data_IF_435649288151
#
_entry.id   IF_435649288151
#
_cell.length_a   1.000
_cell.length_b   1.000
_cell.length_c   1.000
_cell.angle_alpha   90.00
_cell.angle_beta   90.00
_cell.angle_gamma   90.00
#
_symmetry.space_group_name_H-M   'P 1'
#
loop_
_entity.id
_entity.type
_entity.pdbx_description
1 polymer ?
#
# COMPACT_ATOMS: atom_id res chain seq x y z
N UNK A 1 16.67 -11.54 -11.06
CA UNK A 1 16.94 -11.17 -9.69
C UNK A 1 17.75 -11.99 -9.20
N UNK A 2 18.87 -11.28 -8.23
CA UNK A 2 19.68 -12.31 -7.55
C UNK A 2 19.51 -11.92 -5.78
N UNK A 3 18.77 -12.92 -5.34
CA UNK A 3 18.15 -13.35 -3.87
C UNK A 3 19.31 -12.78 -2.68
N UNK A 4 20.21 -13.08 -3.26
CA UNK A 4 21.88 -12.89 -2.04
C UNK A 4 22.11 -11.54 -2.04
N UNK A 5 22.04 -10.71 -2.78
CA UNK A 5 21.75 -9.31 -3.05
C UNK A 5 20.95 -8.53 -2.00
N UNK A 6 19.81 -8.78 -1.95
CA UNK A 6 18.58 -8.01 -0.87
C UNK A 6 18.64 -8.01 0.09
N UNK A 7 18.80 -6.28 0.72
CA UNK A 7 19.41 -6.41 1.88
C UNK A 7 17.99 -5.66 2.84
N UNK A 8 17.45 -5.23 2.05
CA UNK A 8 16.09 -4.20 2.36
C UNK A 8 14.26 -5.17 1.79
N UNK A 9 13.08 -5.21 2.33
CA UNK A 9 12.30 -5.54 1.57
C UNK A 9 11.26 -3.93 2.09
N UNK A 10 11.02 -3.71 0.67
CA UNK A 10 9.88 -2.35 0.85
C UNK A 10 8.34 -2.46 0.42
N UNK A 11 7.63 -2.30 1.19
CA UNK A 11 5.83 -2.57 0.85
C UNK A 11 5.13 -1.58 0.74
N UNK A 12 4.70 -1.23 0.09
CA UNK A 12 3.10 -0.25 -0.36
C UNK A 12 2.36 -0.60 1.53
N UNK A 13 1.88 -0.33 1.32
CA UNK A 13 0.63 0.17 2.28
C UNK A 13 -0.28 -0.87 2.17
N UNK A 14 -1.29 -0.03 1.21
CA UNK A 14 -2.73 -0.15 0.65
C UNK A 14 -2.56 -2.05 0.19
N UNK A 15 -3.36 -2.57 0.24
CA UNK A 15 -3.72 -4.02 -0.89
C UNK A 15 -2.24 -5.13 -0.77
N UNK A 16 -1.40 -4.57 -0.01
CA UNK A 16 0.28 -5.58 0.53
C UNK A 16 0.24 -5.30 1.96
N UNK A 17 0.08 -4.83 3.10
CA UNK A 17 -0.08 -4.88 4.42
C UNK A 17 -0.75 -4.72 4.86
N UNK A 18 -1.85 -4.28 4.07
CA UNK A 18 -3.54 -3.99 4.88
C UNK A 18 -3.75 -4.26 3.63
N UNK A 19 -5.78 -5.10 3.96
CA UNK A 19 -6.01 -5.60 2.95
C UNK A 19 -7.03 -4.12 3.68
N UNK A 20 -7.38 -2.74 2.92
CA UNK A 20 -8.36 -2.23 3.09
C UNK A 20 -9.85 -2.17 2.49
N UNK A 21 -10.35 -3.36 1.67
CA UNK A 21 -11.57 -3.46 1.21
C UNK A 21 -12.75 -3.09 2.12
N UNK A 22 -12.87 -3.36 3.40
CA UNK A 22 -13.82 -2.96 4.36
C UNK A 22 -14.20 -1.61 4.72
N UNK A 23 -12.60 -0.75 4.80
CA UNK A 23 -12.63 0.44 5.18
C UNK A 23 -12.97 1.22 4.35
N UNK A 24 -12.75 1.07 2.71
CA UNK A 24 -13.15 1.88 1.76
C UNK A 24 -14.13 2.04 1.30
N UNK A 25 -15.07 0.54 1.86
CA UNK A 25 -16.56 0.04 1.89
C UNK A 25 -17.29 1.32 2.42
N UNK A 26 -16.65 1.65 4.11
CA UNK A 26 -17.42 2.15 5.13
C UNK A 26 -17.13 3.99 4.61
N UNK A 27 -15.76 4.27 3.90
CA UNK A 27 -15.42 5.47 3.43
C UNK A 27 -16.44 5.99 2.73
N UNK A 28 -16.94 4.92 1.40
CA UNK A 28 -17.64 5.62 0.79
C UNK A 28 -19.31 5.61 0.94
N UNK A 29 -19.86 4.58 1.55
CA UNK A 29 -20.68 4.46 2.50
C UNK A 29 -21.39 5.33 3.26
N UNK A 30 -20.11 6.55 4.16
CA UNK A 30 -20.57 7.17 5.11
C UNK A 30 -20.16 8.38 4.32
N UNK A 31 -19.86 8.76 2.57
CA UNK A 31 -20.02 9.56 1.52
C UNK A 31 -21.45 9.46 0.95
N UNK A 32 -21.98 8.50 0.64
CA UNK A 32 -22.86 8.44 -0.05
C UNK A 32 -24.01 8.76 0.95
N UNK A 33 -24.40 8.24 2.41
CA UNK A 33 -25.42 8.44 3.24
C UNK A 33 -25.13 10.04 3.47
N UNK A 34 -24.00 11.03 3.67
CA UNK A 34 -24.38 12.19 3.82
C UNK A 34 -25.02 12.87 2.53
N UNK A 35 -24.35 12.43 1.17
CA UNK A 35 -25.49 13.20 0.02
C UNK A 35 -27.11 12.53 -0.31
N UNK A 36 -27.72 11.56 0.32
CA UNK A 36 -28.76 11.27 0.91
C UNK A 36 -29.06 9.89 -0.21
N UNK A 37 -27.59 8.78 -0.67
CA UNK A 37 -27.74 8.22 -1.10
C UNK A 37 -27.29 6.66 -0.63
N UNK A 38 -28.05 5.53 -1.33
CA UNK A 38 -28.32 4.46 -0.84
C UNK A 38 -26.66 3.60 -0.51
N UNK A 39 -26.14 2.91 0.39
CA UNK A 39 -25.02 1.98 0.70
C UNK A 39 -24.32 1.58 -1.19
N UNK A 40 -23.23 1.30 -1.11
CA UNK A 40 -23.27 0.70 -2.26
C UNK A 40 -23.46 -1.00 -2.51
N UNK A 41 -24.20 -1.52 -3.11
CA UNK A 41 -23.98 -2.77 -3.75
C UNK A 41 -22.82 -3.31 -3.54
N UNK A 42 -22.87 -4.96 -3.44
CA UNK A 42 -21.48 -5.48 -3.85
C UNK A 42 -21.10 -5.60 -5.38
N UNK A 43 -21.72 -5.44 -5.95
CA UNK A 43 -21.35 -5.40 -7.06
C UNK A 43 -20.80 -3.97 -7.82
N UNK A 44 -21.27 -2.82 -7.40
CA UNK A 44 -20.96 -1.49 -7.08
C UNK A 44 -19.48 -1.09 -6.23
N UNK A 45 -19.53 -2.04 -5.35
CA UNK A 45 -18.23 -1.51 -4.46
C UNK A 45 -17.24 -2.57 -5.18
N UNK A 46 -17.00 -3.53 -6.09
CA UNK A 46 -16.33 -4.45 -6.73
C UNK A 46 -15.50 -3.22 -7.64
N UNK A 47 -16.52 -2.50 -7.92
CA UNK A 47 -16.47 -1.29 -9.55
C UNK A 47 -15.26 -0.04 -8.85
N UNK A 48 -15.65 0.67 -7.77
CA UNK A 48 -15.49 1.64 -7.08
C UNK A 48 -13.66 0.93 -6.36
N UNK A 49 -13.68 -0.33 -5.77
CA UNK A 49 -12.70 -0.34 -5.19
C UNK A 49 -11.44 -0.69 -6.03
N UNK A 50 -11.59 -0.44 -7.50
CA UNK A 50 -10.40 -0.65 -8.01
C UNK A 50 -9.85 0.60 -9.23
N UNK A 51 -11.25 1.21 -8.46
CA UNK A 51 -11.01 2.87 -9.54
C UNK A 51 -9.89 3.52 -8.80
N UNK A 52 -9.94 4.66 -9.40
CA UNK A 52 -9.27 5.73 -9.05
C UNK A 52 -9.61 6.85 -7.80
N UNK A 53 -10.02 7.92 -7.07
CA UNK A 53 -10.56 8.41 -6.39
C UNK A 53 -11.49 9.21 -7.00
N UNK A 54 -11.21 9.47 -8.31
CA UNK A 54 -12.14 10.70 -9.66
C UNK A 54 -12.90 9.91 -10.41
N UNK A 55 -12.10 8.61 -10.58
CA UNK A 55 -13.54 7.57 -11.29
C UNK A 55 -14.21 6.73 -10.49
N UNK A 56 -14.28 6.89 -9.29
CA UNK A 56 -14.98 6.44 -7.96
C UNK A 56 -16.05 7.25 -7.98
N UNK A 57 -15.60 8.71 -7.97
CA UNK A 57 -16.81 9.40 -7.70
C UNK A 57 -17.35 10.34 -8.57
N UNK A 58 -16.94 9.95 -10.28
CA UNK A 58 -17.71 10.12 -11.32
C UNK A 58 -18.91 9.16 -11.88
N UNK A 59 -18.06 7.78 -11.00
CA UNK A 59 -19.10 6.95 -10.81
C UNK A 59 -20.49 7.14 -9.80
N UNK A 60 -19.91 7.27 -9.00
CA UNK A 60 -20.90 7.49 -7.49
C UNK A 60 -21.84 8.73 -7.50
N UNK A 61 -21.30 9.69 -8.05
CA UNK A 61 -22.32 11.10 -8.32
C UNK A 61 -22.19 11.67 -9.57
N UNK A 62 -22.77 10.78 -10.50
CA UNK A 62 -22.78 10.66 -12.10
C UNK A 62 -23.96 12.06 -12.35
N UNK A 63 -25.02 12.31 -11.63
CA UNK A 63 -25.36 13.50 -11.34
C UNK A 63 -25.45 15.07 -11.12
N UNK A 64 -23.99 15.14 -10.65
CA UNK A 64 -23.46 16.20 -10.01
C UNK A 64 -22.48 17.10 -11.55
N UNK A 65 -22.89 18.32 -11.36
CA UNK A 65 -22.08 19.24 -12.13
C UNK A 65 -20.55 19.42 -11.94
N UNK A 66 -20.93 19.54 -10.45
CA UNK A 66 -19.87 20.06 -9.69
C UNK A 66 -19.16 19.28 -8.51
N UNK A 67 -18.01 18.32 -8.09
CA UNK A 67 -17.77 17.75 -7.16
C UNK A 67 -17.13 18.76 -5.62
N UNK A 68 -17.23 19.85 -6.41
CA UNK A 68 -16.40 20.63 -4.67
C UNK A 68 -17.10 20.42 -3.75
N UNK A 69 -18.63 20.02 -3.36
CA UNK A 69 -19.09 19.93 -2.26
C UNK A 69 -18.50 18.65 -2.03
N UNK A 70 -18.76 17.46 -2.53
CA UNK A 70 -18.18 16.19 -2.54
C UNK A 70 -16.72 16.06 -1.87
N UNK A 71 -15.79 16.50 -2.39
CA UNK A 71 -14.38 17.16 -2.18
C UNK A 71 -14.11 17.61 -0.79
N UNK A 72 -14.74 18.68 -0.64
CA UNK A 72 -14.80 19.39 0.78
C UNK A 72 -15.45 18.77 2.15
N UNK A 73 -16.50 17.53 1.83
CA UNK A 73 -16.84 16.77 2.74
C UNK A 73 -15.57 15.89 3.19
N UNK A 74 -15.35 15.07 2.24
CA UNK A 74 -14.18 14.34 1.99
C UNK A 74 -12.80 14.57 2.38
N UNK A 75 -12.55 16.20 2.68
CA UNK A 75 -11.42 16.93 3.15
C UNK A 75 -12.08 16.57 4.61
N UNK A 76 -13.06 16.97 5.09
CA UNK A 76 -13.65 17.35 6.33
C UNK A 76 -14.02 15.88 6.68
N UNK A 77 -14.16 15.38 6.85
CA UNK A 77 -14.42 13.49 6.93
C UNK A 77 -12.99 12.67 7.27
N UNK A 78 -12.30 13.08 6.85
CA UNK A 78 -10.94 12.60 6.31
C UNK A 78 -11.25 10.66 6.31
N UNK A 79 -9.93 10.18 6.73
CA UNK A 79 -10.29 9.10 6.67
C UNK A 79 -9.81 8.37 7.51
N UNK A 80 -9.25 9.28 8.78
CA UNK A 80 -8.71 8.35 10.36
C UNK A 80 -10.06 7.85 11.15
N UNK A 81 -10.56 7.78 10.64
CA UNK A 81 -12.10 7.13 11.97
C UNK A 81 -12.34 5.36 10.68
N UNK A 82 -11.92 5.31 9.61
CA UNK A 82 -11.83 3.78 8.93
C UNK A 82 -10.97 2.96 9.28
N UNK A 83 -9.61 3.83 9.88
CA UNK A 83 -8.55 2.99 10.08
C UNK A 83 -8.95 2.12 10.51
N UNK A 84 -9.62 1.80 11.45
CA UNK A 84 -10.28 0.85 12.27
C UNK A 84 -10.65 -0.55 11.69
N UNK A 85 -11.05 -0.59 10.60
CA UNK A 85 -11.68 -1.34 9.34
C UNK A 85 -10.44 -2.30 8.54
N UNK A 86 -9.58 -1.45 8.67
CA UNK A 86 -7.94 -2.42 8.15
C UNK A 86 -7.63 -3.42 8.65
N UNK A 87 -7.53 -4.20 7.98
CA UNK A 87 -7.17 -5.68 8.55
C UNK A 87 -5.65 -6.03 8.03
N UNK A 88 -4.93 -6.06 9.07
CA UNK A 88 -3.48 -6.72 8.45
C UNK A 88 -3.65 -7.71 7.87
N UNK A 89 -2.60 -8.13 6.60
CA UNK A 89 -2.38 -8.95 5.90
C UNK A 89 -1.60 -10.86 6.72
N UNK A 90 -2.66 -11.48 6.40
CA UNK A 90 -2.06 -12.68 6.74
C UNK A 90 -0.61 -13.08 7.12
N UNK A 91 -0.06 -13.48 7.98
CA UNK A 91 1.30 -13.98 8.17
C UNK A 91 2.42 -13.19 8.08
N UNK A 92 1.45 -11.58 7.79
CA UNK A 92 2.65 -10.15 8.08
C UNK A 92 3.10 -10.10 9.54
N UNK A 93 2.99 -10.11 10.97
CA UNK A 93 3.30 -10.35 11.93
C UNK A 93 4.89 -11.41 11.93
N UNK A 94 4.60 -12.60 11.57
CA UNK A 94 5.42 -13.80 10.99
C UNK A 94 6.39 -13.01 10.44
N UNK A 95 6.64 -12.75 8.78
CA UNK A 95 7.38 -12.13 7.93
C UNK A 95 7.76 -11.26 8.74
N UNK A 96 7.57 -10.16 9.11
CA UNK A 96 8.64 -9.00 9.81
C UNK A 96 9.05 -9.40 10.81
N UNK A 97 9.02 -10.25 11.41
CA UNK A 97 10.08 -10.82 12.16
C UNK A 97 11.04 -11.67 11.94
N UNK A 98 10.41 -12.89 10.71
CA UNK A 98 11.53 -13.25 9.98
C UNK A 98 13.05 -12.74 9.33
N UNK A 99 11.92 -11.58 8.49
CA UNK A 99 12.86 -10.45 7.94
C UNK A 99 13.97 -9.74 9.01
N UNK A 100 13.69 -9.73 9.72
CA UNK A 100 14.43 -8.98 10.97
C UNK A 100 15.27 -9.66 11.29
N UNK A 101 15.11 -11.25 11.66
CA UNK A 101 15.81 -12.03 12.37
C UNK A 101 17.14 -12.49 11.66
N UNK A 102 16.47 -12.70 9.91
CA UNK A 102 17.70 -12.45 9.20
C UNK A 102 18.09 -11.52 8.67
N UNK A 103 18.14 -10.19 9.42
CA UNK A 103 18.80 -9.27 8.80
C UNK A 103 18.54 -8.11 7.71
N UNK A 104 17.51 -8.32 7.34
CA UNK A 104 16.35 -7.31 6.37
C UNK A 104 16.33 -6.40 6.87
N UNK A 105 16.23 -4.96 6.49
CA UNK A 105 15.64 -4.07 6.55
C UNK A 105 14.30 -4.08 6.10
N UNK A 106 13.46 -3.60 7.14
CA UNK A 106 12.07 -3.35 6.42
C UNK A 106 11.52 -2.03 6.47
N UNK A 107 11.17 -1.71 5.12
CA UNK A 107 10.62 -0.66 4.55
C UNK A 107 9.32 -0.04 4.71
N UNK A 108 8.41 1.21 4.70
CA UNK A 108 7.25 1.35 3.76
C UNK A 108 7.46 2.39 2.47
N UNK A 109 6.57 1.92 1.55
CA UNK A 109 7.05 2.99 0.36
C UNK A 109 5.13 3.12 -0.30
N UNK A 110 4.60 4.65 0.54
CA UNK A 110 2.93 4.51 0.18
C UNK A 110 2.75 5.91 -0.18
N UNK A 111 1.40 5.81 -1.12
CA UNK A 111 1.15 7.33 -1.40
C UNK A 111 -0.12 7.76 -0.61
N UNK A 112 -0.06 6.60 0.51
CA UNK A 112 -0.48 8.05 1.50
C UNK A 112 -0.05 9.00 2.13
N UNK A 113 -0.55 9.52 2.67
CA UNK A 113 0.21 11.06 3.21
C UNK A 113 -0.15 11.24 5.46
N UNK A 114 -1.44 12.05 5.48
CA UNK A 114 -1.26 12.01 6.76
C UNK A 114 -1.63 11.12 7.97
N UNK A 115 -1.85 9.74 7.48
CA UNK A 115 -2.76 8.62 8.16
C UNK A 115 -2.04 7.74 8.28
N UNK A 116 -0.69 7.38 7.79
CA UNK A 116 0.56 6.26 7.87
C UNK A 116 0.81 5.88 9.05
N UNK A 117 1.35 7.00 9.99
CA UNK A 117 1.44 6.82 11.59
C UNK A 117 -0.02 6.49 12.44
N UNK A 118 -0.64 6.88 12.15
CA UNK A 118 -2.01 6.17 13.00
C UNK A 118 -2.51 5.05 12.47
N UNK A 119 -2.12 4.32 10.76
CA UNK A 119 -1.88 2.68 10.90
C UNK A 119 -1.18 2.19 11.45
N UNK A 120 -0.14 2.69 11.41
CA UNK A 120 0.66 1.60 12.09
C UNK A 120 0.30 1.73 13.92
N UNK A 121 0.23 2.84 14.05
CA UNK A 121 -0.04 3.03 16.18
C UNK A 121 -1.46 2.22 16.00
N UNK A 122 -2.63 1.83 15.52
CA UNK A 122 -3.53 1.49 15.48
C UNK A 122 -3.19 0.07 15.42
N UNK A 123 -2.17 -0.77 14.63
CA UNK A 123 -1.92 -2.04 14.38
C UNK A 123 -0.67 -2.45 15.24
N UNK A 124 -0.27 -1.48 15.66
CA UNK A 124 1.14 -1.60 17.30
C UNK A 124 2.40 -2.11 16.41
N UNK A 125 2.23 -1.48 14.66
CA UNK A 125 3.26 -1.93 13.66
C UNK A 125 4.29 -0.72 14.01
N UNK A 126 4.45 0.12 14.67
CA UNK A 126 5.17 1.03 14.56
C UNK A 126 6.90 1.03 14.55
N UNK A 127 7.25 0.17 15.51
CA UNK A 127 8.88 -0.66 15.54
C UNK A 127 9.43 -1.55 14.46
N UNK A 128 8.40 -1.94 13.87
CA UNK A 128 8.64 -2.88 13.07
C UNK A 128 9.16 -2.65 11.80
N UNK A 129 9.51 -1.13 11.37
CA UNK A 129 9.67 -0.74 9.82
C UNK A 129 10.97 0.50 10.47
N UNK A 130 12.31 -0.09 10.11
CA UNK A 130 13.35 0.88 9.60
C UNK A 130 13.27 2.61 9.21
N UNK A 131 12.28 2.49 7.93
CA UNK A 131 11.86 3.47 7.58
C UNK A 131 10.51 3.45 6.95
N UNK A 132 9.85 4.69 7.13
CA UNK A 132 8.48 4.65 6.67
C UNK A 132 8.39 6.50 5.11
N UNK A 133 8.25 5.95 4.42
CA UNK A 133 7.78 7.17 3.38
C UNK A 133 6.78 7.33 2.57
N UNK A 134 6.26 8.40 2.89
CA UNK A 134 4.99 8.54 2.24
C UNK A 134 4.72 9.68 1.08
N UNK A 135 3.71 10.16 0.46
CA UNK A 135 3.76 11.14 -0.55
C UNK A 135 3.93 12.59 0.25
N UNK A 136 3.55 12.73 1.40
CA UNK A 136 3.73 13.55 2.05
C UNK A 136 5.60 13.94 2.37
N UNK A 137 6.39 13.07 1.91
CA UNK A 137 7.88 12.79 2.22
C UNK A 137 8.66 13.30 1.19
N UNK A 138 8.14 12.98 -0.49
CA UNK A 138 8.48 13.34 -1.52
C UNK A 138 7.82 14.59 -2.53
N UNK A 139 9.32 14.71 -3.49
CA UNK A 139 8.43 15.92 -4.29
C UNK A 139 7.19 15.13 -5.02
N UNK A 140 7.17 13.82 -5.74
CA UNK A 140 6.73 13.17 -6.62
C UNK A 140 6.04 11.47 -6.39
N UNK A 141 5.02 11.73 -5.70
CA UNK A 141 4.85 10.14 -5.42
C UNK A 141 4.66 9.15 -6.56
N UNK A 142 4.38 8.04 -6.34
CA UNK A 142 4.21 6.85 -7.03
C UNK A 142 3.19 7.55 -8.12
N UNK A 143 3.43 7.15 -8.59
CA UNK A 143 4.34 5.93 -10.06
C UNK A 143 5.87 6.66 -10.01
N UNK A 144 6.43 7.64 -9.68
CA UNK A 144 7.69 8.59 -9.28
C UNK A 144 8.29 7.54 -8.49
N UNK A 145 9.15 7.66 -8.78
CA UNK A 145 10.61 6.45 -7.82
C UNK A 145 10.84 7.32 -6.50
N UNK A 146 10.28 8.32 -6.17
CA UNK A 146 11.08 9.09 -5.03
C UNK A 146 11.44 8.80 -3.84
N UNK A 147 10.08 8.09 -4.03
CA UNK A 147 9.56 6.99 -2.77
C UNK A 147 11.30 5.74 -1.99
N UNK A 148 11.35 5.48 -3.13
CA UNK A 148 12.12 4.38 -3.65
C UNK A 148 13.92 5.11 -2.95
N UNK A 149 13.74 5.84 -4.17
CA UNK A 149 15.20 6.81 -3.95
C UNK A 149 15.22 7.36 -2.88
N UNK A 150 14.57 7.65 -2.13
CA UNK A 150 14.83 8.63 -0.62
C UNK A 150 15.09 7.19 -0.18
N UNK A 151 14.41 6.31 0.71
CA UNK A 151 14.72 4.86 0.75
C UNK A 151 16.01 4.51 1.02
N UNK A 152 16.51 4.16 -0.60
CA UNK A 152 17.91 3.71 -0.78
C UNK A 152 19.17 4.55 -0.47
N UNK A 153 18.94 5.82 -1.19
CA UNK A 153 19.76 6.99 -0.35
C UNK A 153 19.82 6.86 1.16
N UNK A 154 18.74 7.12 2.30
CA UNK A 154 19.00 7.07 3.56
C UNK A 154 19.96 5.65 4.11
N UNK A 155 19.42 4.65 3.66
CA UNK A 155 19.88 3.42 4.10
C UNK A 155 21.80 3.11 3.39
N UNK A 156 21.54 3.57 2.33
CA UNK A 156 23.00 3.49 1.86
C UNK A 156 22.76 2.13 0.93
N UNK A 157 21.64 1.55 0.52
CA UNK A 157 21.47 0.85 -0.63
C UNK A 157 21.57 1.22 -2.10
N UNK A 158 22.37 0.08 -2.85
CA UNK A 158 22.04 0.38 -4.39
C UNK A 158 20.75 -0.19 -4.74
N UNK A 159 20.08 -0.23 -5.95
CA UNK A 159 18.96 -0.65 -6.52
C UNK A 159 18.77 -2.54 -6.23
N UNK A 160 19.39 -3.00 -7.12
CA UNK A 160 19.67 -4.80 -6.91
C UNK A 160 19.73 -5.11 -5.39
N UNK A 161 19.61 -4.03 -4.38
CA UNK A 161 19.51 -4.40 -3.01
C UNK A 161 18.12 -4.35 -2.34
N UNK A 162 17.07 -4.01 -3.06
CA UNK A 162 15.86 -3.56 -2.69
C UNK A 162 14.94 -4.65 -3.05
N UNK A 163 14.10 -5.52 -2.58
CA UNK A 163 12.70 -5.75 -2.81
C UNK A 163 11.89 -4.98 -2.43
N UNK A 164 10.78 -4.60 -3.71
CA UNK A 164 9.51 -3.93 -3.53
C UNK A 164 8.41 -4.56 -3.68
N UNK A 165 7.50 -4.73 -3.07
CA UNK A 165 6.68 -5.36 -2.37
C UNK A 165 5.16 -4.46 -3.10
N UNK A 166 4.03 -4.62 -3.54
CA UNK A 166 3.14 -3.94 -4.02
C UNK A 166 2.51 -4.31 -5.01
N UNK A 167 1.02 -3.89 -5.14
CA UNK A 167 -0.46 -4.70 -5.60
C UNK A 167 -0.61 -3.74 -7.10
N UNK A 168 -0.24 -2.56 -7.19
CA UNK A 168 -0.40 -1.46 -8.16
C UNK A 168 0.18 -1.17 -9.27
N UNK A 169 0.07 -0.57 -10.64
CA UNK A 169 0.26 -0.35 -11.66
C UNK A 169 1.45 0.97 -11.07
N UNK A 170 1.25 1.85 -10.20
CA UNK A 170 1.45 3.02 -9.65
C UNK A 170 3.18 2.30 -8.89
N UNK A 171 3.16 0.96 -8.04
CA UNK A 171 4.23 0.23 -8.01
C UNK A 171 5.32 -0.58 -8.95
N UNK A 172 4.20 -0.69 -9.60
CA UNK A 172 5.02 -1.19 -11.12
C UNK A 172 6.28 -0.02 -11.08
N UNK A 173 6.08 0.91 -11.79
CA UNK A 173 6.31 1.85 -12.56
C UNK A 173 7.42 2.77 -11.60
N UNK A 174 6.82 2.65 -10.47
CA UNK A 174 7.97 3.39 -9.65
C UNK A 174 9.10 2.03 -9.14
N UNK A 175 8.87 1.07 -9.37
CA UNK A 175 9.80 -0.40 -8.86
C UNK A 175 11.17 0.28 -10.23
N UNK A 176 10.14 0.13 -11.37
CA UNK A 176 11.12 -0.03 -12.86
C UNK A 176 11.67 1.42 -12.79
N UNK A 177 11.16 2.88 -12.51
CA UNK A 177 11.82 3.80 -12.39
C UNK A 177 13.02 4.16 -11.58
N UNK A 178 12.52 3.03 -10.55
CA UNK A 178 14.05 3.56 -9.69
C UNK A 178 15.22 1.93 -9.61
N UNK A 179 14.82 1.41 -10.84
CA UNK A 179 15.28 0.22 -11.18
C UNK A 179 15.65 -0.97 -9.81
N UNK A 180 14.66 -0.77 -8.80
CA UNK A 180 14.88 -2.24 -7.73
C UNK A 180 13.93 -3.40 -8.23
N UNK A 181 14.12 -4.59 -7.80
CA UNK A 181 12.79 -5.66 -7.73
C UNK A 181 11.91 -5.20 -7.47
N UNK A 182 10.82 -6.08 -8.05
CA UNK A 182 9.29 -5.62 -7.98
C UNK A 182 8.64 -7.19 -8.00
N UNK A 183 8.30 -7.11 -6.63
CA UNK A 183 7.09 -8.38 -6.74
C UNK A 183 5.29 -8.15 -6.25
N UNK A 184 5.02 -8.71 -7.62
CA UNK A 184 3.55 -7.87 -7.69
C UNK A 184 3.04 -9.06 -6.39
N UNK A 185 2.01 -8.59 -5.76
CA UNK A 185 1.45 -8.66 -4.55
C UNK A 185 -0.08 -9.24 -5.00
N UNK A 186 -0.50 -10.49 -5.41
CA UNK A 186 -1.83 -10.55 -5.19
C UNK A 186 -2.49 -10.32 -7.08
N UNK A 187 -1.32 -9.53 -7.56
CA UNK A 187 -2.17 -8.99 -8.64
C UNK A 187 -1.32 -9.78 -9.99
N UNK A 188 -1.49 -10.76 -10.84
CA UNK A 188 -0.92 -11.46 -11.60
C UNK A 188 -0.66 -10.25 -13.12
N UNK A 189 -1.47 -9.67 -13.09
CA UNK A 189 -1.55 -8.76 -14.45
C UNK A 189 -0.02 -7.84 -14.23
N UNK A 190 0.13 -7.52 -13.70
CA UNK A 190 1.43 -7.19 -13.05
C UNK A 190 2.75 -7.47 -14.09
N UNK A 191 3.64 -6.54 -14.59
CA UNK A 191 4.42 -7.20 -14.88
C UNK A 191 5.83 -6.99 -14.13
N UNK A 192 6.50 -7.98 -13.53
CA UNK A 192 6.86 -8.14 -12.42
C UNK A 192 7.55 -9.20 -12.27
N UNK A 193 9.55 -8.64 -11.33
CA UNK A 193 10.74 -9.92 -11.45
C UNK A 193 9.72 -11.16 -10.68
N UNK A 194 8.75 -11.34 -9.88
CA UNK A 194 7.74 -12.46 -9.35
C UNK A 194 6.81 -11.88 -8.80
N UNK A 195 5.96 -13.16 -9.03
CA UNK A 195 4.75 -12.38 -8.29
C UNK A 195 3.82 -13.76 -7.29
N UNK A 196 3.46 -12.95 -6.10
CA UNK A 196 3.97 -13.98 -4.72
C UNK A 196 2.20 -13.39 -4.23
N UNK A 197 1.86 -14.38 -3.87
CA UNK A 197 0.27 -14.48 -3.43
C UNK A 197 0.20 -14.38 -1.84
N UNK A 198 1.10 -14.52 -1.03
CA UNK A 198 0.87 -14.43 0.18
C UNK A 198 2.15 -14.17 1.12
N UNK A 199 2.30 -13.13 2.27
CA UNK A 199 3.58 -12.95 2.57
C UNK A 199 4.05 -14.21 3.01
N UNK A 200 3.56 -15.28 2.98
CA UNK A 200 4.44 -16.41 3.56
C UNK A 200 5.32 -17.08 2.17
N UNK A 201 4.85 -16.46 0.75
CA UNK A 201 5.50 -16.72 -0.24
C UNK A 201 6.69 -15.63 -0.36
N UNK A 202 6.52 -14.50 -0.04
CA UNK A 202 7.55 -13.54 0.35
C UNK A 202 9.01 -14.12 0.79
N UNK A 203 8.65 -15.42 2.13
CA UNK A 203 9.15 -15.66 3.23
C UNK A 203 9.87 -16.81 2.27
N UNK A 204 9.26 -17.36 1.66
CA UNK A 204 10.06 -18.69 0.29
C UNK A 204 10.67 -17.87 -0.34
N UNK A 205 10.40 -16.70 -1.25
CA UNK A 205 11.38 -16.23 -2.24
C UNK A 205 12.65 -15.49 -1.63
N UNK A 206 12.89 -15.24 -0.48
CA UNK A 206 14.03 -14.57 0.23
C UNK A 206 14.63 -16.28 1.44
N UNK A 207 14.16 -17.09 0.71
CA UNK A 207 15.00 -18.66 1.61
C UNK A 207 14.99 -18.19 3.19
N UNK A 208 14.20 -17.36 4.16
CA UNK A 208 13.75 -17.03 4.86
C UNK A 208 13.75 -18.48 5.85
N UNK A 209 14.24 -19.13 6.68
CA UNK A 209 14.39 -20.43 7.78
C UNK A 209 12.91 -20.16 8.40
N UNK A 210 12.21 -20.59 8.32
CA UNK A 210 11.51 -20.79 9.39
C UNK A 210 11.47 -22.07 10.10
N UNK A 211 11.94 -21.60 11.50
CA UNK A 211 12.23 -22.13 12.89
C UNK A 211 11.14 -23.35 13.20
N UNK A 212 11.72 -24.29 13.12
CA UNK A 212 10.10 -25.93 13.06
C UNK A 212 10.33 -25.73 14.68
#
# INVERSE_FOLDING_TARGET
MDIKKIKAVVFDCDGVLFDTAQANRMYYNTLLDHFGKPDLSDEQFRLVHMFTVKEALDYLFPEMDSMESVYAFMKDMGYHSFIQYMNAESGLNELLEDLSRCGYARCIATNRTNTMADVLKIHDMGSLFEMVVTAADVKNPKPAPDELLKIMKTLHFSPEQILFVGDSEYDQLAAMSAGTWFAAFKNPLLIADCHVASMADIGKLLELKQDV
#
